data_IF_714438053142
#
_entry.id   IF_714438053142
#
_cell.length_a   1.000
_cell.length_b   1.000
_cell.length_c   1.000
_cell.angle_alpha   90.00
_cell.angle_beta   90.00
_cell.angle_gamma   90.00
#
_symmetry.space_group_name_H-M   'P 1'
#
loop_
_entity.id
_entity.type
_entity.pdbx_description
1 polymer ?
#
# COMPACT_ATOMS: atom_id res chain seq x y z
N UNK A 1 11.86 -29.02 3.45
CA UNK A 1 11.62 -30.00 2.69
C UNK A 1 11.26 -29.16 1.22
N UNK A 2 11.32 -29.55 -0.25
CA UNK A 2 11.26 -28.87 -1.35
C UNK A 2 9.60 -28.72 -1.76
N UNK A 3 9.23 -27.50 -2.26
CA UNK A 3 7.82 -27.58 -2.73
C UNK A 3 7.47 -26.27 -3.61
N UNK A 4 6.64 -25.99 -4.25
CA UNK A 4 5.81 -24.58 -4.49
C UNK A 4 5.01 -23.92 -3.92
N UNK A 5 4.38 -22.44 -4.54
CA UNK A 5 3.73 -21.69 -3.49
C UNK A 5 2.66 -21.38 -4.37
N UNK A 6 1.38 -21.62 -4.41
CA UNK A 6 0.40 -21.19 -5.08
C UNK A 6 0.10 -19.81 -4.68
N UNK A 7 0.18 -18.25 -5.59
CA UNK A 7 -0.45 -16.93 -5.55
C UNK A 7 -2.39 -17.26 -5.92
N UNK A 8 -2.82 -16.68 -4.89
CA UNK A 8 -4.21 -15.95 -5.79
C UNK A 8 -3.86 -13.98 -5.99
N UNK A 9 -4.02 -14.44 -7.37
CA UNK A 9 -3.97 -13.01 -7.62
C UNK A 9 -4.70 -11.75 -7.64
N UNK A 10 -5.81 -12.11 -6.97
CA UNK A 10 -6.59 -11.58 -6.91
C UNK A 10 -6.56 -10.55 -5.77
N UNK A 11 -6.35 -11.44 -4.64
CA UNK A 11 -5.92 -10.99 -3.27
C UNK A 11 -4.50 -10.48 -2.88
N UNK A 12 -3.72 -10.76 -3.53
CA UNK A 12 -2.43 -10.15 -4.03
C UNK A 12 -1.89 -8.64 -3.74
N UNK A 13 -1.82 -8.02 -3.01
CA UNK A 13 -1.43 -6.35 -3.09
C UNK A 13 -0.13 -6.42 -3.90
N UNK A 14 0.85 -6.67 -3.96
CA UNK A 14 2.43 -6.75 -3.92
C UNK A 14 3.05 -5.84 -3.02
N UNK A 15 2.66 -5.73 -1.96
CA UNK A 15 3.28 -5.45 -1.18
C UNK A 15 4.61 -5.74 -0.13
N UNK A 16 5.49 -7.12 -1.00
CA UNK A 16 6.28 -7.43 -1.40
C UNK A 16 6.57 -7.93 0.47
N UNK A 17 5.99 -7.95 0.94
CA UNK A 17 5.92 -8.71 2.63
C UNK A 17 6.53 -9.98 3.06
N UNK A 18 6.39 -11.02 2.02
CA UNK A 18 6.76 -12.22 1.39
C UNK A 18 8.04 -12.48 1.00
N UNK A 19 8.54 -11.09 0.36
CA UNK A 19 9.56 -10.68 -0.13
C UNK A 19 11.20 -10.79 0.95
N UNK A 20 10.62 -10.22 1.60
CA UNK A 20 11.29 -9.65 2.98
C UNK A 20 11.61 -10.55 4.02
N UNK A 21 10.54 -11.25 3.95
CA UNK A 21 10.19 -12.07 4.85
C UNK A 21 11.04 -13.72 4.20
N UNK A 22 11.50 -13.72 3.51
CA UNK A 22 12.37 -15.19 3.07
C UNK A 22 13.81 -15.25 3.24
N UNK A 23 13.81 -15.59 3.73
CA UNK A 23 15.49 -16.29 4.30
C UNK A 23 16.22 -16.74 3.21
N UNK A 24 15.60 -17.41 2.56
CA UNK A 24 16.16 -18.07 1.47
C UNK A 24 16.43 -17.08 -0.16
N UNK A 25 15.53 -16.39 -0.03
CA UNK A 25 15.36 -15.19 -1.12
C UNK A 25 14.96 -16.10 -2.30
N UNK A 26 13.64 -17.46 -2.24
CA UNK A 26 12.99 -18.02 -3.00
C UNK A 26 12.29 -17.17 -3.67
N UNK A 27 11.83 -16.12 -2.70
CA UNK A 27 10.86 -14.86 -3.15
C UNK A 27 11.87 -13.73 -3.83
N UNK A 28 11.38 -12.96 -4.57
CA UNK A 28 11.76 -12.09 -5.70
C UNK A 28 11.32 -10.48 -5.76
N UNK A 29 11.68 -9.18 -5.46
CA UNK A 29 11.00 -7.93 -6.70
C UNK A 29 11.51 -7.65 -8.11
N UNK A 30 11.08 -6.77 -8.03
CA UNK A 30 12.32 -5.73 -9.34
C UNK A 30 11.90 -4.42 -9.43
N UNK A 31 13.27 -4.07 -9.11
CA UNK A 31 13.49 -2.08 -9.09
C UNK A 31 12.70 -1.33 -10.10
N UNK A 32 12.64 -1.80 -11.37
CA UNK A 32 12.05 -1.04 -12.37
C UNK A 32 10.41 -1.12 -12.70
N UNK A 33 9.71 -2.83 -12.30
CA UNK A 33 8.30 -2.38 -12.14
C UNK A 33 7.99 -3.69 -10.71
N UNK A 34 6.42 -3.53 -10.23
CA UNK A 34 6.15 -4.00 -9.28
C UNK A 34 5.67 -5.38 -10.11
N UNK A 35 6.73 -6.66 -9.18
CA UNK A 35 6.60 -7.98 -9.67
C UNK A 35 6.84 -8.83 -8.67
N UNK A 36 6.43 -9.69 -8.22
CA UNK A 36 6.41 -10.59 -7.39
C UNK A 36 7.44 -11.99 -8.14
N UNK A 37 8.39 -12.17 -8.28
CA UNK A 37 9.08 -13.49 -8.67
C UNK A 37 8.90 -14.96 -7.70
N UNK A 38 9.40 -16.31 -8.27
CA UNK A 38 9.55 -17.57 -7.40
C UNK A 38 10.69 -18.24 -8.03
N UNK A 39 11.47 -18.41 -6.99
CA UNK A 39 12.36 -19.83 -7.82
C UNK A 39 12.49 -20.61 -6.40
N UNK A 40 11.83 -21.76 -6.78
CA UNK A 40 11.71 -23.04 -6.38
C UNK A 40 12.61 -24.15 -5.91
N UNK A 41 13.68 -23.57 -6.47
CA UNK A 41 15.39 -24.14 -6.04
C UNK A 41 15.72 -24.17 -4.75
N UNK A 42 15.39 -22.72 -4.78
CA UNK A 42 15.51 -21.61 -3.25
C UNK A 42 14.24 -22.81 -2.31
N UNK A 43 13.34 -22.64 -2.13
CA UNK A 43 12.20 -22.83 -1.30
C UNK A 43 12.71 -23.90 -0.32
N UNK A 44 12.71 -23.37 0.65
CA UNK A 44 12.80 -25.08 1.64
C UNK A 44 11.53 -25.10 2.72
N UNK A 45 10.21 -24.57 2.31
CA UNK A 45 9.33 -24.73 2.55
C UNK A 45 8.94 -24.45 4.23
N UNK A 46 9.62 -23.27 4.71
CA UNK A 46 9.13 -22.81 5.74
C UNK A 46 7.76 -22.22 6.26
N UNK A 47 7.42 -21.54 5.22
CA UNK A 47 5.98 -21.00 5.45
C UNK A 47 5.79 -19.46 5.86
N UNK A 48 6.93 -18.74 6.32
CA UNK A 48 7.09 -17.26 6.77
C UNK A 48 6.16 -16.64 5.49
N UNK A 49 6.37 -17.05 4.30
CA UNK A 49 5.23 -16.02 3.14
C UNK A 49 4.35 -16.10 3.30
N UNK A 50 3.79 -17.27 3.81
CA UNK A 50 2.23 -17.71 3.68
C UNK A 50 2.04 -16.59 5.19
N UNK A 51 2.63 -16.82 6.19
CA UNK A 51 2.42 -16.21 7.58
C UNK A 51 2.12 -14.39 7.49
N UNK A 52 3.31 -14.17 6.57
CA UNK A 52 3.65 -12.52 6.44
C UNK A 52 2.80 -12.15 6.25
N UNK A 53 1.77 -12.86 5.07
CA UNK A 53 0.83 -12.03 4.03
C UNK A 53 -0.26 -11.48 4.42
N UNK A 54 -0.37 -9.99 4.44
CA UNK A 54 -1.69 -9.65 5.39
C UNK A 54 -3.07 -9.66 4.18
N UNK A 55 -2.78 -10.93 3.19
CA UNK A 55 -4.38 -10.48 2.52
C UNK A 55 -4.00 -12.23 2.73
N UNK A 56 -3.82 -12.73 2.97
CA UNK A 56 -4.06 -14.77 3.03
C UNK A 56 -3.11 -15.34 1.63
N UNK A 57 -2.66 -14.65 0.74
CA UNK A 57 -2.40 -14.60 -1.01
C UNK A 57 -2.04 -15.53 -1.16
N UNK A 58 -0.87 -15.97 -0.29
CA UNK A 58 -0.06 -16.97 -0.31
C UNK A 58 -0.25 -19.04 0.24
N UNK A 59 -0.32 -20.11 -0.86
CA UNK A 59 -0.41 -21.34 -0.09
C UNK A 59 1.06 -22.19 -0.53
N UNK A 60 1.49 -22.95 0.87
CA UNK A 60 2.37 -24.02 0.47
C UNK A 60 2.22 -24.76 -0.25
N UNK A 61 2.83 -25.32 -1.34
CA UNK A 61 2.74 -26.79 -2.11
C UNK A 61 3.15 -27.45 -1.97
N UNK A 62 4.17 -28.63 -1.22
CA UNK A 62 4.92 -29.27 -0.88
C UNK A 62 4.55 -30.26 -2.07
N UNK A 63 5.96 -30.14 -2.65
CA UNK A 63 6.50 -30.84 -3.87
C UNK A 63 7.49 -31.58 -4.41
N UNK A 64 8.36 -32.50 -4.76
CA UNK A 64 9.27 -32.37 -5.65
C UNK A 64 9.50 -32.97 -7.31
N UNK A 65 10.07 -31.00 -8.31
CA UNK A 65 9.99 -31.46 -9.13
C UNK A 65 11.19 -30.79 -9.44
N UNK A 66 11.76 -31.95 -10.27
CA UNK A 66 13.16 -32.11 -10.77
C UNK A 66 13.48 -30.79 -11.65
N UNK A 67 12.33 -30.62 -12.45
CA UNK A 67 12.59 -29.60 -13.59
C UNK A 67 12.79 -28.25 -13.23
N UNK A 68 12.02 -28.21 -12.07
CA UNK A 68 12.10 -26.65 -11.46
C UNK A 68 13.24 -26.47 -10.61
N UNK A 69 14.24 -27.18 -10.38
CA UNK A 69 15.71 -27.16 -10.03
C UNK A 69 16.41 -26.46 -10.69
N UNK A 70 16.36 -27.05 -11.95
CA UNK A 70 17.26 -25.84 -13.05
C UNK A 70 16.43 -24.85 -13.92
N UNK A 71 15.19 -24.78 -14.10
CA UNK A 71 14.34 -23.82 -14.24
C UNK A 71 14.31 -22.04 -13.77
N UNK A 72 14.34 -21.47 -14.30
CA UNK A 72 14.65 -20.00 -14.23
C UNK A 72 13.36 -19.60 -12.87
N UNK A 73 13.27 -18.30 -12.31
CA UNK A 73 12.44 -17.96 -11.62
C UNK A 73 11.69 -17.53 -12.47
N UNK A 74 10.23 -18.24 -11.84
CA UNK A 74 8.79 -17.87 -12.15
C UNK A 74 8.05 -16.36 -11.76
N UNK A 75 8.09 -15.90 -12.55
CA UNK A 75 6.75 -14.33 -12.42
C UNK A 75 5.14 -15.31 -12.09
N UNK A 76 5.14 -14.42 -10.34
CA UNK A 76 3.61 -14.94 -10.15
C UNK A 76 3.05 -13.76 -10.12
N UNK A 77 2.86 -12.75 -10.10
CA UNK A 77 2.11 -11.66 -10.27
C UNK A 77 3.06 -10.34 -11.06
N UNK A 78 2.76 -9.55 -11.91
CA UNK A 78 3.09 -8.46 -12.45
C UNK A 78 2.00 -7.17 -12.26
N UNK A 79 2.55 -6.27 -11.98
CA UNK A 79 1.62 -4.79 -12.49
C UNK A 79 2.40 -3.83 -13.08
N UNK A 80 1.31 -2.80 -13.98
CA UNK A 80 2.41 -1.91 -14.39
C UNK A 80 2.68 -0.94 -13.02
N UNK A 81 3.87 -0.43 -12.99
CA UNK A 81 3.83 0.81 -12.24
C UNK A 81 2.83 1.86 -12.12
N UNK A 82 2.29 2.10 -11.00
CA UNK A 82 1.52 3.13 -10.82
C UNK A 82 2.04 4.68 -10.53
N UNK A 83 2.11 5.11 -11.57
CA UNK A 83 2.29 6.78 -11.57
C UNK A 83 1.81 8.16 -11.21
N UNK A 84 2.77 8.77 -10.60
CA UNK A 84 1.88 10.04 -9.53
C UNK A 84 1.24 11.05 -10.57
N UNK A 85 -0.28 11.46 -9.83
CA UNK A 85 -1.30 12.09 -10.09
C UNK A 85 -0.97 13.14 -10.43
N UNK A 86 -0.03 13.94 -10.15
CA UNK A 86 0.59 15.06 -10.15
C UNK A 86 1.79 15.06 -11.49
N UNK A 87 2.88 14.50 -10.91
CA UNK A 87 4.09 14.88 -12.05
C UNK A 87 4.30 13.23 -13.30
N UNK A 88 3.69 12.27 -13.08
CA UNK A 88 3.92 11.21 -13.56
C UNK A 88 4.86 10.84 -13.04
N UNK A 89 5.67 10.59 -11.80
CA UNK A 89 6.71 10.15 -11.77
C UNK A 89 6.19 8.19 -10.96
N UNK A 90 6.88 7.30 -11.47
CA UNK A 90 6.50 6.46 -11.13
C UNK A 90 6.44 5.90 -9.81
N UNK A 91 6.32 5.13 -8.55
CA UNK A 91 6.44 5.27 -7.12
C UNK A 91 5.86 4.04 -6.67
N UNK A 92 4.93 3.17 -7.25
CA UNK A 92 3.88 2.22 -6.54
C UNK A 92 3.45 1.00 -7.33
N UNK A 93 2.54 0.50 -6.79
CA UNK A 93 1.72 -0.11 -7.93
C UNK A 93 -0.08 0.29 -7.22
N UNK A 94 -0.99 -0.75 -8.39
CA UNK A 94 -2.49 -0.13 -8.16
C UNK A 94 -3.18 -0.67 -7.08
N UNK A 95 -2.62 -2.06 -6.72
CA UNK A 95 -3.24 -2.73 -6.01
C UNK A 95 -3.11 -2.92 -4.63
N UNK A 96 -2.16 -2.36 -4.13
CA UNK A 96 -1.24 -1.61 -2.86
C UNK A 96 -2.04 -0.11 -2.89
N UNK A 97 -2.29 0.46 -3.48
CA UNK A 97 -2.49 2.10 -3.37
C UNK A 97 -4.48 1.77 -3.40
N UNK A 98 -4.84 1.12 -4.41
CA UNK A 98 -6.62 0.36 -4.07
C UNK A 98 -6.53 0.26 -3.00
N UNK A 99 -6.26 -1.06 -2.21
CA UNK A 99 -6.28 -1.56 -0.79
C UNK A 99 -6.39 -0.67 0.23
N UNK A 100 -4.93 0.20 0.28
CA UNK A 100 -4.77 1.36 1.02
C UNK A 100 -6.76 1.78 1.54
N UNK A 101 -6.63 2.71 0.17
CA UNK A 101 -7.55 3.62 0.43
C UNK A 101 -9.05 2.86 0.42
N UNK A 102 -9.21 1.53 0.40
CA UNK A 102 -10.54 0.53 0.75
C UNK A 102 -10.00 0.85 2.35
N UNK A 103 -9.26 0.46 2.44
CA UNK A 103 -9.12 0.30 4.49
C UNK A 103 -9.12 1.87 4.97
N UNK A 104 -8.97 2.90 4.61
CA UNK A 104 -9.03 3.94 4.82
C UNK A 104 -10.63 4.43 4.86
N UNK A 105 -11.48 3.66 4.26
CA UNK A 105 -13.11 3.94 3.51
C UNK A 105 -13.47 3.92 4.77
N UNK A 106 -14.54 5.11 5.60
CA UNK A 106 -15.30 4.88 6.64
C UNK A 106 -14.52 5.70 8.07
N UNK A 107 -13.17 6.22 7.93
CA UNK A 107 -12.58 6.93 8.74
C UNK A 107 -12.94 8.07 8.55
N UNK A 108 -13.53 8.83 9.81
CA UNK A 108 -13.82 9.76 9.59
C UNK A 108 -12.93 11.17 8.86
N UNK A 109 -11.23 10.83 9.37
CA UNK A 109 -10.81 12.21 8.42
C UNK A 109 -10.79 11.85 6.99
N UNK A 110 -11.24 10.75 6.54
CA UNK A 110 -11.08 10.70 5.02
C UNK A 110 -12.41 10.07 4.34
N UNK A 111 -13.54 10.58 5.39
CA UNK A 111 -14.91 10.93 4.71
C UNK A 111 -15.57 11.89 4.55
N UNK A 112 -16.30 12.65 3.30
CA UNK A 112 -16.52 13.58 3.19
C UNK A 112 -15.63 14.22 1.72
N UNK A 113 -16.07 15.56 1.30
CA UNK A 113 -15.25 16.47 0.20
C UNK A 113 -13.65 16.52 1.08
N UNK A 114 -13.64 16.93 1.78
CA UNK A 114 -12.49 17.33 2.40
C UNK A 114 -11.19 16.12 2.86
N UNK A 115 -12.11 15.05 3.03
CA UNK A 115 -11.69 13.52 3.18
C UNK A 115 -10.99 12.75 1.75
N UNK A 116 -11.87 13.22 0.65
CA UNK A 116 -11.70 12.95 -0.83
C UNK A 116 -10.10 13.37 -1.36
N UNK A 117 -10.31 14.89 -0.74
CA UNK A 117 -9.10 15.20 -1.18
C UNK A 117 -7.77 14.74 -0.38
N UNK A 118 -8.09 14.55 0.73
CA UNK A 118 -6.94 14.04 1.53
C UNK A 118 -6.37 11.85 1.07
N UNK A 119 -7.35 11.48 0.61
CA UNK A 119 -7.46 10.37 0.38
C UNK A 119 -6.14 10.31 -1.05
N UNK A 120 -6.80 11.22 -2.40
CA UNK A 120 -6.09 11.68 -3.27
C UNK A 120 -4.52 12.02 -3.19
N UNK A 121 -3.85 12.74 -1.90
CA UNK A 121 -2.32 12.12 -1.76
C UNK A 121 -1.83 10.58 -1.29
N UNK A 122 -2.88 9.79 -1.31
CA UNK A 122 -2.66 8.35 -1.29
C UNK A 122 -1.90 7.98 -3.03
N UNK A 123 -2.14 8.86 -3.74
CA UNK A 123 -2.00 8.14 -5.73
C UNK A 123 -1.18 9.05 -5.89
N UNK A 124 -0.29 9.72 -5.33
CA UNK A 124 1.33 10.86 -5.38
C UNK A 124 2.53 10.21 -5.09
N UNK A 125 3.62 10.49 -5.47
CA UNK A 125 4.48 9.82 -5.20
C UNK A 125 5.26 11.09 -4.22
N UNK A 126 6.41 10.14 -3.47
CA UNK A 126 6.73 11.09 -1.81
C UNK A 126 7.25 12.80 -1.84
N UNK A 127 7.45 13.38 -3.48
CA UNK A 127 7.79 14.35 -3.30
C UNK A 127 5.93 15.03 -3.31
N UNK A 128 5.55 15.46 -4.15
CA UNK A 128 4.22 16.05 -4.31
C UNK A 128 3.15 15.23 -3.28
N UNK A 129 3.32 14.38 -2.48
CA UNK A 129 2.74 14.33 -1.39
C UNK A 129 2.73 15.43 -0.28
N UNK A 130 4.52 15.37 -0.02
CA UNK A 130 4.48 16.36 0.83
C UNK A 130 4.43 17.83 0.30
N UNK A 131 4.40 18.13 -0.86
CA UNK A 131 4.36 19.69 -1.40
C UNK A 131 2.66 19.73 -0.85
N UNK A 132 1.60 18.99 -0.94
CA UNK A 132 0.48 18.70 -1.34
C UNK A 132 -0.17 19.03 0.32
N UNK A 133 0.29 18.05 1.42
CA UNK A 133 0.03 17.88 2.54
C UNK A 133 0.73 19.69 3.33
N UNK A 134 1.71 19.58 2.82
CA UNK A 134 2.65 21.30 3.90
C UNK A 134 1.39 22.85 3.28
N UNK A 135 1.06 22.37 2.16
CA UNK A 135 0.16 23.42 1.32
C UNK A 135 -0.96 23.86 1.63
N UNK A 136 -2.05 22.79 1.19
CA UNK A 136 -3.16 23.03 1.35
C UNK A 136 -3.73 22.91 3.02
N UNK A 137 -2.47 23.20 4.13
CA UNK A 137 -2.82 23.85 5.40
C UNK A 137 -4.03 22.62 5.91
N UNK A 138 -3.80 21.45 5.78
CA UNK A 138 -4.15 19.85 6.31
C UNK A 138 -2.86 19.50 7.40
N UNK A 139 -3.38 20.61 8.96
CA UNK A 139 -2.67 20.08 9.72
C UNK A 139 -3.99 19.97 10.86
N UNK A 140 -4.16 18.24 11.05
CA UNK A 140 -5.19 17.50 11.86
C UNK A 140 -4.58 18.02 13.59
N UNK A 141 -3.12 18.30 13.65
CA UNK A 141 -2.89 19.23 14.34
C UNK A 141 -2.93 20.75 14.89
N UNK A 142 -3.14 21.22 13.58
CA UNK A 142 -3.60 22.49 13.72
C UNK A 142 -5.12 23.32 14.75
N UNK A 143 -4.04 24.44 15.09
CA UNK A 143 -5.26 24.94 16.16
C UNK A 143 -6.75 25.56 15.11
N UNK A 144 -7.63 25.69 15.45
CA UNK A 144 -8.87 26.09 14.60
C UNK A 144 -8.30 27.33 14.62
N UNK A 145 -8.61 28.13 13.40
CA UNK A 145 -8.28 29.52 12.58
C UNK A 145 -8.57 30.69 14.23
N UNK A 146 -7.35 30.91 14.52
CA UNK A 146 -8.16 32.14 15.47
C UNK A 146 -8.42 33.37 15.28
N UNK A 147 -10.08 33.45 14.96
CA UNK A 147 -10.40 34.49 14.90
C UNK A 147 -10.40 35.48 15.79
N UNK A 148 -9.58 37.08 15.35
CA UNK A 148 -10.13 38.52 16.08
C UNK A 148 -11.85 38.40 16.45
N UNK A 149 -11.92 37.89 18.10
CA UNK A 149 -13.25 38.13 18.43
C UNK A 149 -13.94 39.48 18.47
N UNK A 150 -14.91 39.69 17.51
CA UNK A 150 -15.83 41.42 17.53
C UNK A 150 -16.82 41.35 18.77
N UNK A 151 -17.13 42.16 18.84
CA UNK A 151 -18.44 42.69 19.53
C UNK A 151 -19.17 42.14 19.17
N UNK A 152 -20.11 41.65 17.87
CA UNK A 152 -20.97 41.33 17.83
C UNK A 152 -21.22 39.29 18.01
N UNK A 153 -20.24 39.07 18.96
CA UNK A 153 -19.62 37.93 19.20
C UNK A 153 -20.22 37.54 20.65
N UNK A 154 -20.03 38.62 21.54
CA UNK A 154 -20.10 38.85 22.52
C UNK A 154 -21.92 39.27 22.59
N UNK A 155 -22.67 39.79 21.86
CA UNK A 155 -24.10 40.14 21.39
C UNK A 155 -25.01 38.94 21.56
N UNK A 156 -24.34 37.74 20.46
CA UNK A 156 -24.43 36.88 19.98
C UNK A 156 -24.90 35.79 21.44
N UNK A 157 -24.16 35.38 22.38
CA UNK A 157 -24.48 34.88 23.54
C UNK A 157 -25.26 35.22 24.30
N UNK A 158 -25.81 36.42 24.36
CA UNK A 158 -26.38 36.95 25.04
C UNK A 158 -28.46 36.62 24.76
N UNK A 159 -28.43 36.50 23.62
CA UNK A 159 -29.45 36.29 23.11
C UNK A 159 -30.40 35.39 23.09
N UNK A 160 -29.74 33.97 23.93
CA UNK A 160 -29.86 32.84 24.00
C UNK A 160 -30.44 31.98 25.45
N UNK A 161 -30.86 33.24 26.22
CA UNK A 161 -31.05 33.11 27.67
C UNK A 161 -32.48 33.68 28.03
#
# INVERSE_FOLDING_TARGET
PFGAVALNEGACTLCLACVSACPVRALGDDADRPLLSFDESLCVQCGLCAATCPEDALTLIPRLDFAALTAPPRVLKQEPPFCCVECGKPFGNRASIARVQEKLKGHWMFSGPEGAARARVLEMCEDCRVSAVVTESFDPHGLPERRVRTAEDYRGEQGDK
#
